data_IF_055032004591
#
_entry.id   IF_055032004591
#
_cell.length_a   1.000
_cell.length_b   1.000
_cell.length_c   1.000
_cell.angle_alpha   90.00
_cell.angle_beta   90.00
_cell.angle_gamma   90.00
#
_symmetry.space_group_name_H-M   'P 1'
#
loop_
_entity.id
_entity.type
_entity.pdbx_description
1 polymer ?
#
# COMPACT_ATOMS: atom_id res chain seq x y z
N UNK A 1 -6.61 17.72 7.19
CA UNK A 1 -6.23 16.73 8.32
C UNK A 1 -5.48 17.38 9.40
N UNK A 2 -4.14 16.81 9.71
CA UNK A 2 -2.85 16.55 10.04
C UNK A 2 -2.21 18.08 10.49
N UNK A 3 -2.69 18.89 9.28
CA UNK A 3 -2.05 20.25 8.72
C UNK A 3 -0.42 19.34 8.38
N UNK A 4 0.25 18.10 8.27
CA UNK A 4 1.19 18.35 7.64
C UNK A 4 1.49 19.13 6.08
N UNK A 5 0.36 19.26 5.47
CA UNK A 5 0.33 19.95 4.16
C UNK A 5 -0.98 20.93 4.01
N UNK A 6 -0.69 22.19 3.59
CA UNK A 6 -2.11 22.78 2.87
C UNK A 6 -2.74 22.02 1.66
N UNK A 7 -3.92 22.30 1.65
CA UNK A 7 -4.87 21.50 0.62
C UNK A 7 -4.84 21.59 -0.82
N UNK A 8 -3.80 22.95 -1.38
CA UNK A 8 -3.82 23.47 -2.74
C UNK A 8 -1.89 22.32 -3.03
N UNK A 9 -1.17 22.30 -2.29
CA UNK A 9 -0.14 21.83 -2.23
C UNK A 9 -0.39 20.13 -2.14
N UNK A 10 -1.13 19.71 -1.15
CA UNK A 10 -1.19 18.13 -0.95
C UNK A 10 -2.43 17.59 -3.01
N UNK A 11 -3.02 18.62 -3.03
CA UNK A 11 -3.83 18.16 -4.80
C UNK A 11 -2.71 18.81 -5.49
N UNK A 12 -1.86 18.92 -5.68
CA UNK A 12 -0.57 19.51 -6.85
C UNK A 12 0.05 17.69 -6.56
N UNK A 13 0.42 17.55 -5.31
CA UNK A 13 1.31 16.27 -5.26
C UNK A 13 0.30 14.55 -5.94
N UNK A 14 -0.83 15.06 -5.14
CA UNK A 14 -1.81 13.73 -5.88
C UNK A 14 -2.18 13.55 -7.49
N UNK A 15 -2.36 14.81 -8.00
CA UNK A 15 -1.98 15.01 -9.28
C UNK A 15 -0.46 14.71 -10.20
N UNK A 16 0.67 14.92 -9.63
CA UNK A 16 1.58 14.52 -9.87
C UNK A 16 1.96 12.89 -9.95
N UNK A 17 1.26 12.64 -8.82
CA UNK A 17 1.56 10.78 -8.39
C UNK A 17 0.57 10.18 -9.59
N UNK A 18 -0.68 10.55 -9.85
CA UNK A 18 -1.12 9.74 -10.82
C UNK A 18 -1.08 10.17 -12.08
N UNK A 19 -0.28 11.13 -12.49
CA UNK A 19 0.36 11.20 -13.30
C UNK A 19 1.48 10.29 -13.93
N UNK A 20 2.75 10.55 -12.63
CA UNK A 20 3.84 9.08 -13.14
C UNK A 20 3.51 8.38 -13.09
N UNK A 21 2.49 7.47 -12.33
CA UNK A 21 1.81 6.22 -12.24
C UNK A 21 1.01 5.78 -13.05
N UNK A 22 0.12 6.33 -14.13
CA UNK A 22 0.21 6.16 -15.14
C UNK A 22 0.66 6.15 -16.36
N UNK A 23 1.83 6.83 -16.38
CA UNK A 23 3.24 6.69 -17.60
C UNK A 23 3.94 5.89 -17.12
N UNK A 24 3.99 5.29 -15.52
CA UNK A 24 4.65 3.86 -15.64
C UNK A 24 3.52 2.64 -15.81
N UNK A 25 2.49 2.57 -15.66
CA UNK A 25 1.65 1.64 -16.13
C UNK A 25 1.75 1.75 -17.82
N UNK A 26 1.58 2.53 -18.50
CA UNK A 26 1.89 2.45 -19.92
C UNK A 26 3.03 1.75 -20.30
N UNK A 27 4.05 2.44 -19.85
CA UNK A 27 5.30 1.52 -20.53
C UNK A 27 5.69 0.27 -20.11
N UNK A 28 4.60 -0.15 -18.58
CA UNK A 28 5.09 -1.39 -18.43
C UNK A 28 3.86 -2.47 -18.37
N UNK A 29 3.03 -3.01 -18.89
CA UNK A 29 1.74 -3.42 -18.68
C UNK A 29 1.97 -5.19 -17.82
N UNK A 30 1.43 -4.13 -16.76
CA UNK A 30 0.98 -5.12 -15.83
C UNK A 30 -0.07 -5.03 -15.31
N UNK A 31 -0.41 -5.94 -13.96
CA UNK A 31 -1.42 -6.03 -13.26
C UNK A 31 -1.64 -6.64 -11.66
N UNK A 32 -3.14 -6.63 -10.88
CA UNK A 32 -2.74 -6.99 -9.55
C UNK A 32 -3.52 -8.07 -9.52
N UNK A 33 -3.72 -9.39 -8.49
CA UNK A 33 -5.29 -10.22 -8.37
C UNK A 33 -4.78 -9.91 -6.52
N UNK A 34 -6.51 -10.55 -6.21
CA UNK A 34 -6.74 -10.25 -5.05
C UNK A 34 -6.54 -11.65 -4.49
N UNK A 35 -5.88 -12.23 -3.05
CA UNK A 35 -5.75 -13.74 -2.61
C UNK A 35 -6.47 -13.70 -1.70
N UNK A 36 -7.59 -14.73 -1.46
CA UNK A 36 -8.65 -14.94 -0.35
C UNK A 36 -8.19 -16.08 0.13
N UNK A 37 -8.30 -16.17 1.85
CA UNK A 37 -7.88 -17.15 2.83
C UNK A 37 -7.36 -18.44 2.34
N UNK A 38 -5.70 -17.79 2.26
CA UNK A 38 -4.67 -18.04 2.34
C UNK A 38 -3.73 -17.32 3.53
N UNK A 39 -2.62 -17.79 4.18
CA UNK A 39 -2.14 -16.54 5.14
C UNK A 39 -0.86 -16.04 4.66
N UNK A 40 -0.80 -15.00 5.19
CA UNK A 40 0.00 -13.85 4.59
C UNK A 40 1.60 -14.18 3.66
N UNK A 41 2.11 -15.21 4.36
CA UNK A 41 3.76 -15.88 4.70
C UNK A 41 3.63 -16.69 3.56
N UNK A 42 2.51 -17.63 3.08
CA UNK A 42 2.92 -18.64 2.03
C UNK A 42 2.29 -17.83 1.36
N UNK A 43 1.39 -16.93 0.68
CA UNK A 43 1.63 -15.80 -0.31
C UNK A 43 2.59 -15.20 -0.57
N UNK A 44 3.17 -14.74 0.23
CA UNK A 44 4.85 -13.91 -0.11
C UNK A 44 6.07 -14.88 -0.56
N UNK A 45 5.69 -16.39 0.05
CA UNK A 45 6.62 -17.69 -0.26
C UNK A 45 6.26 -18.10 -1.91
N UNK A 46 5.09 -17.92 -2.32
CA UNK A 46 4.66 -18.51 -3.61
C UNK A 46 5.18 -17.53 -4.33
N UNK A 47 5.06 -16.25 -4.37
CA UNK A 47 5.54 -15.04 -4.94
C UNK A 47 7.07 -15.04 -5.29
N UNK A 48 7.54 -15.31 -4.07
CA UNK A 48 9.26 -15.35 -4.00
C UNK A 48 10.13 -16.79 -4.92
N UNK A 49 9.21 -17.45 -5.32
CA UNK A 49 9.27 -19.00 -5.93
C UNK A 49 8.49 -18.66 -7.29
N UNK A 50 8.07 -17.40 -7.90
CA UNK A 50 7.72 -17.64 -9.47
C UNK A 50 9.02 -16.57 -10.49
N UNK A 51 8.68 -16.53 -11.48
CA UNK A 51 9.73 -16.43 -12.53
C UNK A 51 9.06 -15.43 -12.76
N UNK A 52 10.03 -13.74 -12.93
CA UNK A 52 9.23 -12.71 -13.07
C UNK A 52 8.86 -12.24 -11.73
N UNK A 53 8.36 -10.46 -12.00
CA UNK A 53 7.99 -9.39 -10.98
C UNK A 53 6.42 -9.56 -10.39
N UNK A 54 6.29 -10.78 -9.07
CA UNK A 54 5.20 -10.57 -8.37
C UNK A 54 5.93 -10.28 -7.10
N UNK A 55 4.79 -9.53 -5.95
CA UNK A 55 5.20 -9.36 -5.14
C UNK A 55 3.66 -9.05 -4.09
N UNK A 56 3.73 -9.11 -3.20
CA UNK A 56 2.84 -8.58 -1.88
C UNK A 56 2.63 -7.73 -1.98
N UNK A 57 1.25 -6.83 -2.20
CA UNK A 57 1.37 -5.28 -2.47
C UNK A 57 0.25 -4.32 -1.51
N UNK A 58 -0.81 -5.34 -1.07
CA UNK A 58 -1.63 -5.15 0.11
C UNK A 58 -2.41 -5.33 0.63
N UNK A 59 -1.53 -5.45 1.96
CA UNK A 59 -2.10 -6.33 3.45
C UNK A 59 -3.72 -5.77 3.53
N UNK A 60 -4.82 -6.16 3.12
CA UNK A 60 -6.24 -5.29 3.16
C UNK A 60 -6.71 -5.84 4.85
N UNK A 61 -6.60 -6.76 4.94
CA UNK A 61 -6.73 -7.46 6.50
C UNK A 61 -6.29 -8.98 6.67
N UNK A 62 -6.37 -9.53 7.65
CA UNK A 62 -6.33 -11.00 7.87
C UNK A 62 -7.27 -11.86 6.76
N UNK A 63 -5.96 -12.64 5.94
CA UNK A 63 -6.67 -13.45 4.86
C UNK A 63 -7.13 -13.15 3.83
N UNK A 64 -6.57 -11.59 3.20
CA UNK A 64 -6.79 -11.07 1.97
C UNK A 64 -5.71 -10.05 1.89
N UNK A 65 -4.87 -10.84 0.48
CA UNK A 65 -3.64 -10.08 0.07
C UNK A 65 -4.05 -9.64 -1.17
N UNK A 66 -3.46 -8.46 -2.07
CA UNK A 66 -3.20 -7.98 -3.18
C UNK A 66 -1.41 -8.64 -3.47
N UNK A 67 -1.61 -9.06 -4.33
CA UNK A 67 -0.27 -9.37 -5.25
C UNK A 67 0.03 -8.57 -6.49
N UNK A 68 1.02 -7.87 -6.92
CA UNK A 68 1.16 -7.01 -8.00
C UNK A 68 2.31 -7.25 -8.99
N UNK A 69 2.15 -7.40 -9.87
CA UNK A 69 3.25 -7.93 -10.98
C UNK A 69 3.61 -7.26 -12.35
N UNK A 70 4.01 -8.54 -12.67
CA UNK A 70 3.87 -8.71 -14.26
C UNK A 70 2.76 -9.43 -14.73
N UNK A 71 1.91 -9.57 -15.88
CA UNK A 71 1.13 -10.45 -16.11
C UNK A 71 1.33 -11.59 -16.24
N UNK A 72 1.90 -12.29 -16.52
CA UNK A 72 2.53 -13.81 -16.68
C UNK A 72 2.60 -13.81 -15.49
N UNK A 73 3.26 -13.33 -14.64
CA UNK A 73 3.66 -13.89 -13.17
C UNK A 73 2.81 -13.88 -12.40
N UNK A 74 1.48 -12.76 -12.25
CA UNK A 74 0.66 -12.64 -11.81
C UNK A 74 -0.51 -14.24 -12.12
N UNK A 75 -0.77 -14.54 -13.18
CA UNK A 75 -1.20 -15.38 -13.62
C UNK A 75 -0.72 -16.63 -13.18
N UNK A 76 0.55 -17.01 -13.27
CA UNK A 76 1.53 -18.22 -12.39
C UNK A 76 0.92 -18.40 -11.06
N UNK A 77 1.70 -16.92 -10.32
CA UNK A 77 1.07 -16.98 -9.13
C UNK A 77 -0.48 -17.28 -8.54
N UNK A 78 -1.46 -16.75 -9.37
CA UNK A 78 -2.73 -16.85 -8.95
C UNK A 78 -2.99 -18.66 -9.20
N UNK A 79 -2.54 -19.66 -10.16
CA UNK A 79 -2.82 -20.72 -10.82
C UNK A 79 -1.89 -21.72 -9.22
N UNK A 80 -0.81 -21.06 -8.65
CA UNK A 80 -0.01 -22.04 -7.86
C UNK A 80 -0.43 -21.61 -6.41
N UNK A 81 -0.94 -20.29 -6.05
CA UNK A 81 -2.25 -19.78 -5.01
C UNK A 81 -2.99 -20.48 -4.94
N UNK A 82 -3.89 -20.55 -5.92
CA UNK A 82 -5.51 -21.80 -5.84
C UNK A 82 -4.77 -23.43 -5.89
N UNK A 83 -3.87 -23.45 -6.15
CA UNK A 83 -3.51 -24.92 -6.17
C UNK A 83 -2.97 -25.25 -4.60
N UNK A 84 -2.55 -23.91 -3.59
CA UNK A 84 -1.98 -24.10 -2.50
C UNK A 84 -3.36 -24.06 -1.07
N UNK A 85 -4.39 -23.43 -1.88
CA UNK A 85 -5.57 -23.91 -1.55
C UNK A 85 -6.53 -22.21 -1.00
N UNK A 86 -5.78 -21.10 -1.72
CA UNK A 86 -6.77 -19.98 -2.06
C UNK A 86 -8.41 -20.15 -1.95
N UNK A 87 -8.80 -19.71 -1.44
CA UNK A 87 -10.19 -19.76 -1.21
C UNK A 87 -10.72 -19.02 -2.64
N UNK A 88 -9.88 -17.97 -3.46
CA UNK A 88 -9.90 -17.07 -4.28
C UNK A 88 -8.98 -16.61 -4.53
N UNK A 89 -8.11 -16.07 -6.10
CA UNK A 89 -7.68 -15.71 -6.52
C UNK A 89 -7.73 -15.01 -7.93
N UNK A 90 -8.05 -13.52 -7.83
CA UNK A 90 -8.62 -13.04 -8.89
C UNK A 90 -7.93 -11.84 -9.08
N UNK A 91 -7.51 -11.85 -10.34
CA UNK A 91 -7.36 -10.54 -11.21
C UNK A 91 -8.23 -9.38 -11.07
N UNK A 92 -7.62 -8.16 -11.03
CA UNK A 92 -8.21 -7.32 -10.82
C UNK A 92 -8.15 -6.48 -12.01
N UNK A 93 -9.41 -5.62 -12.12
CA UNK A 93 -9.23 -4.86 -13.65
C UNK A 93 -8.78 -3.30 -13.63
N UNK A 94 -7.11 -3.78 -13.07
CA UNK A 94 -6.37 -2.41 -13.20
C UNK A 94 -5.14 -2.83 -14.05
N UNK A 95 -5.35 -1.98 -14.43
CA UNK A 95 -3.45 -1.65 -15.46
C UNK A 95 -2.38 -1.23 -15.33
N UNK A 96 -2.18 -1.44 -14.00
CA UNK A 96 -0.67 -1.60 -13.39
C UNK A 96 -0.49 -2.50 -12.51
N UNK A 97 0.85 -2.40 -12.45
CA UNK A 97 1.44 -3.10 -10.85
C UNK A 97 1.51 -2.08 -10.12
N UNK A 98 0.78 -1.47 -8.85
CA UNK A 98 0.86 -0.48 -7.74
C UNK A 98 1.42 -1.25 -7.23
N UNK A 99 2.53 -0.35 -5.79
CA UNK A 99 2.88 -1.00 -4.76
C UNK A 99 4.52 -2.01 -5.48
N UNK A 100 4.90 -2.32 -6.65
CA UNK A 100 6.00 -3.05 -7.00
C UNK A 100 6.41 -2.33 -7.99
N UNK A 101 8.06 -2.78 -7.57
CA UNK A 101 8.89 -2.42 -8.25
C UNK A 101 9.13 -1.66 -9.77
N UNK A 102 8.20 -1.82 -10.31
CA UNK A 102 7.46 -1.78 -11.84
C UNK A 102 7.09 -0.48 -11.56
N UNK A 103 7.00 0.15 -10.42
CA UNK A 103 6.73 1.58 -10.41
C UNK A 103 7.61 2.54 -10.27
N UNK A 104 9.22 1.87 -10.08
CA UNK A 104 10.34 2.86 -9.74
C UNK A 104 9.90 4.06 -10.62
N UNK A 105 9.97 4.16 -12.09
CA UNK A 105 9.84 5.06 -12.84
C UNK A 105 9.07 6.61 -12.20
N UNK A 106 7.71 6.39 -11.80
CA UNK A 106 6.57 6.82 -10.86
C UNK A 106 7.78 7.04 -9.89
N UNK A 107 8.01 6.42 -9.17
CA UNK A 107 8.71 6.99 -7.60
C UNK A 107 10.00 8.50 -7.93
N UNK A 108 10.24 8.27 -9.15
CA UNK A 108 11.56 8.93 -9.00
C UNK A 108 11.39 10.41 -9.75
N UNK A 109 9.88 10.17 -10.49
CA UNK A 109 8.93 11.34 -10.94
C UNK A 109 8.19 12.05 -9.80
N UNK A 110 7.93 11.28 -8.61
CA UNK A 110 7.10 11.99 -7.48
C UNK A 110 8.35 12.75 -6.44
N UNK A 111 9.15 11.98 -6.53
CA UNK A 111 10.36 12.85 -5.58
C UNK A 111 11.04 13.81 -5.85
N UNK A 112 10.75 14.33 -7.11
CA UNK A 112 11.23 15.65 -7.41
C UNK A 112 10.04 16.91 -6.87
N UNK A 113 8.55 16.32 -7.31
CA UNK A 113 7.90 17.39 -6.69
C UNK A 113 7.31 16.81 -5.28
N UNK A 114 7.84 16.12 -4.07
CA UNK A 114 7.55 15.60 -3.08
C UNK A 114 8.58 16.79 -2.55
N UNK A 115 10.02 17.08 -3.05
CA UNK A 115 11.19 17.73 -2.64
C UNK A 115 10.95 18.68 -2.30
N UNK A 116 10.19 19.34 -3.62
CA UNK A 116 9.83 20.58 -4.04
C UNK A 116 8.65 21.18 -2.87
N UNK A 117 8.30 20.67 -2.38
CA UNK A 117 7.54 20.44 -1.39
C UNK A 117 7.15 21.00 -0.02
N UNK A 118 6.50 21.93 0.44
CA UNK A 118 6.96 21.98 1.82
C UNK A 118 6.24 21.17 2.84
N UNK A 119 6.57 20.73 3.64
CA UNK A 119 5.76 19.28 4.97
C UNK A 119 5.93 20.49 6.21
N UNK A 120 4.86 20.60 7.14
CA UNK A 120 4.94 21.22 8.19
C UNK A 120 4.89 19.81 9.33
N UNK A 121 5.33 20.22 10.32
CA UNK A 121 5.03 18.77 11.36
C UNK A 121 3.75 19.25 11.86
N UNK A 122 2.79 18.04 11.61
CA UNK A 122 1.66 17.57 12.12
C UNK A 122 1.03 17.78 13.12
N UNK A 123 0.32 18.05 13.17
CA UNK A 123 -0.54 18.53 14.81
C UNK A 123 -0.95 17.00 15.36
N UNK A 124 -0.97 15.83 14.80
CA UNK A 124 -1.19 14.54 15.54
C UNK A 124 -0.21 13.39 14.64
N UNK A 125 0.07 12.20 14.98
CA UNK A 125 1.03 11.17 14.53
C UNK A 125 0.00 10.80 13.06
N UNK A 126 1.14 10.72 11.86
CA UNK A 126 0.55 9.88 11.01
C UNK A 126 0.75 8.96 10.95
N UNK A 127 -0.11 7.87 10.48
CA UNK A 127 0.61 6.53 10.25
C UNK A 127 0.75 6.01 8.51
N UNK A 128 1.42 5.72 8.22
CA UNK A 128 1.68 5.48 6.58
C UNK A 128 2.10 4.07 6.47
N UNK A 129 1.63 3.88 4.91
CA UNK A 129 1.48 1.93 4.67
C UNK A 129 3.01 1.75 4.63
N UNK A 130 4.16 2.75 4.53
CA UNK A 130 5.46 1.87 4.13
C UNK A 130 5.66 0.95 5.52
N UNK A 131 5.73 1.61 6.89
CA UNK A 131 6.42 1.23 8.11
C UNK A 131 4.97 0.73 8.92
N UNK A 132 4.21 1.04 8.87
CA UNK A 132 2.73 1.16 9.38
C UNK A 132 3.04 1.69 10.64
N UNK A 133 3.76 2.83 11.23
CA UNK A 133 4.26 3.64 12.35
C UNK A 133 3.56 4.75 12.39
N UNK A 134 3.40 5.50 13.31
CA UNK A 134 3.15 6.60 14.30
C UNK A 134 4.31 7.45 14.29
N UNK A 135 4.11 9.02 13.07
CA UNK A 135 5.25 9.18 12.57
C UNK A 135 4.69 10.78 12.68
N UNK A 136 5.60 11.83 13.01
CA UNK A 136 5.48 13.42 13.03
C UNK A 136 6.71 14.09 12.79
N UNK A 137 7.61 13.90 12.24
CA UNK A 137 8.94 14.25 11.67
C UNK A 137 8.53 14.33 10.20
N UNK A 138 7.93 15.75 9.37
CA UNK A 138 8.14 15.87 8.31
C UNK A 138 8.90 15.27 7.08
N UNK A 139 10.60 15.19 7.08
CA UNK A 139 11.34 14.57 6.90
C UNK A 139 10.89 12.86 6.44
N UNK A 140 10.76 12.15 7.18
CA UNK A 140 10.38 10.87 7.35
C UNK A 140 8.99 10.67 6.66
N UNK A 141 8.05 11.56 6.83
CA UNK A 141 7.17 11.75 6.09
C UNK A 141 7.05 11.49 4.71
N UNK A 142 8.12 12.11 4.11
CA UNK A 142 8.78 12.94 2.70
C UNK A 142 8.90 11.07 2.30
N UNK A 143 9.87 10.85 2.96
CA UNK A 143 10.73 10.02 2.35
C UNK A 143 9.78 8.46 2.52
N UNK A 144 8.92 8.59 3.47
CA UNK A 144 7.57 7.54 3.22
C UNK A 144 6.86 7.64 2.17
N UNK A 145 6.58 8.73 2.23
CA UNK A 145 5.76 8.60 0.94
C UNK A 145 6.33 8.57 -0.53
N UNK A 146 7.52 8.80 -0.96
CA UNK A 146 8.33 8.48 -2.15
C UNK A 146 8.46 6.72 -1.92
N UNK A 147 8.66 6.29 -0.60
CA UNK A 147 9.19 4.65 -1.27
C UNK A 147 7.93 3.89 -1.00
N UNK A 148 6.97 4.64 -1.04
CA UNK A 148 5.38 4.24 -0.97
C UNK A 148 5.25 3.59 -2.03
N UNK A 149 5.48 4.20 -3.15
CA UNK A 149 5.25 3.89 -4.74
C UNK A 149 5.51 2.50 -4.62
N UNK A 150 6.68 2.15 -4.42
CA UNK A 150 7.44 0.60 -4.65
C UNK A 150 7.28 -0.04 -3.40
N UNK A 151 6.74 0.50 -2.62
CA UNK A 151 6.41 -0.29 -1.07
C UNK A 151 5.31 -0.72 -0.88
N UNK A 152 4.91 -2.42 0.42
CA UNK A 152 3.64 -2.44 -0.08
C UNK A 152 2.43 -1.54 1.02
N UNK A 153 1.33 -1.96 0.73
CA UNK A 153 0.21 -0.89 1.69
C UNK A 153 -0.02 -1.98 3.15
N UNK A 154 0.43 -1.60 4.21
CA UNK A 154 1.00 -2.64 4.87
C UNK A 154 -0.38 -1.69 6.39
N UNK A 155 -2.29 -1.82 6.01
CA UNK A 155 -2.93 -1.42 6.24
C UNK A 155 -3.72 -2.57 7.53
N UNK A 156 -3.27 -3.60 7.28
CA UNK A 156 -3.28 -4.50 8.15
C UNK A 156 -2.47 -4.24 9.53
N UNK A 157 -1.27 -3.80 9.71
CA UNK A 157 -0.30 -3.49 10.30
C UNK A 157 -0.32 -1.89 11.11
N UNK A 158 -0.84 -1.26 10.32
CA UNK A 158 -1.31 0.21 10.84
C UNK A 158 -2.35 -0.32 11.99
N UNK A 159 -3.75 -0.75 11.45
CA UNK A 159 -4.74 -1.09 12.62
C UNK A 159 -4.20 -1.77 13.66
N UNK A 160 -3.53 -2.92 13.79
CA UNK A 160 -2.78 -3.30 14.65
C UNK A 160 -2.14 -2.17 15.47
N UNK A 161 -1.51 -1.60 14.71
CA UNK A 161 -0.33 -0.96 16.11
C UNK A 161 -1.39 0.44 16.24
N UNK A 162 -2.26 0.90 15.64
CA UNK A 162 -3.51 2.14 16.06
C UNK A 162 -3.85 1.05 17.41
N UNK A 163 -4.85 0.17 16.99
CA UNK A 163 -5.44 -0.31 18.44
C UNK A 163 -4.25 -0.44 19.87
N UNK A 164 -3.38 -1.21 19.35
CA UNK A 164 -2.53 -1.19 20.62
C UNK A 164 -1.98 0.14 21.05
N UNK A 165 -1.98 1.59 20.47
CA UNK A 165 -1.19 2.80 20.52
C UNK A 165 -2.74 3.05 21.48
N UNK A 166 -4.00 3.12 21.28
CA UNK A 166 -5.73 3.65 21.37
C UNK A 166 -6.39 2.59 22.20
N UNK A 167 -5.60 1.78 23.40
CA UNK A 167 -5.79 0.78 24.03
C UNK A 167 -7.40 1.73 24.66
N UNK A 168 -7.58 2.95 24.95
CA UNK A 168 -9.09 3.37 25.72
C UNK A 168 -10.07 3.55 24.24
N UNK A 169 -10.37 3.32 23.53
CA UNK A 169 -11.30 3.43 22.56
C UNK A 169 -12.45 2.54 23.19
N UNK A 170 -12.54 2.66 24.16
CA UNK A 170 -14.14 2.02 25.03
C UNK A 170 -15.10 2.85 24.50
N UNK A 171 -15.76 2.61 23.51
CA UNK A 171 -16.68 3.29 23.00
C UNK A 171 -17.81 3.56 24.20
N UNK A 172 -18.14 4.22 24.91
CA UNK A 172 -19.13 4.46 25.99
C UNK A 172 -20.27 3.34 26.06
N UNK A 173 -19.88 2.12 26.79
CA UNK A 173 -20.93 1.42 27.19
C UNK A 173 -22.29 2.09 28.03
N UNK A 174 -23.28 2.13 26.87
CA UNK A 174 -24.54 3.07 27.57
C UNK A 174 -25.27 1.84 28.36
N UNK A 175 -24.43 1.86 30.00
CA UNK A 175 -25.48 1.45 30.98
C UNK A 175 -26.37 2.23 31.51
N UNK A 176 -27.78 2.53 31.09
CA UNK A 176 -28.64 2.85 31.54
C UNK A 176 -30.07 2.16 30.93
N UNK A 177 -30.56 1.14 32.03
CA UNK A 177 -31.01 0.22 31.50
C UNK A 177 -31.69 0.44 33.22
N UNK A 178 -32.23 1.67 33.72
CA UNK A 178 -33.01 1.36 34.91
C UNK A 178 -34.57 1.12 34.68
#
# INVERSE_FOLDING_TARGET
>A
ASKSLNFEDGLKLVHSRAKAMQKACEANPSTMAAILGLDDQLVEEVCKNIDGIVVAANYNCPGQLVISGENQAIEKACEKLSEAGARRALKLPVGGAFHSPLMEPAKMELKEAIDNTNFNTPICPIYQNVDAKAVTDPIQIKENLIAQLTAPVRWTQIMQNMTVSYTHLTLPTNSNVG
#
